data_IF_673323169574
#
_entry.id   IF_673323169574
#
_cell.length_a   1.000
_cell.length_b   1.000
_cell.length_c   1.000
_cell.angle_alpha   90.00
_cell.angle_beta   90.00
_cell.angle_gamma   90.00
#
_symmetry.space_group_name_H-M   'P 1'
#
loop_
_entity.id
_entity.type
_entity.pdbx_description
1 polymer ?
#
# COMPACT_ATOMS: atom_id res chain seq x y z
N UNK A 1 -15.97 35.57 13.62
CA UNK A 1 -14.50 35.21 12.41
C UNK A 1 -15.20 34.48 11.47
N UNK A 2 -14.50 35.58 9.84
CA UNK A 2 -14.42 35.02 8.83
C UNK A 2 -14.32 33.08 8.70
N UNK A 3 -15.47 32.27 8.07
CA UNK A 3 -14.88 31.03 7.90
C UNK A 3 -14.50 31.21 6.36
N UNK A 4 -13.86 30.80 5.91
CA UNK A 4 -13.02 30.27 4.71
C UNK A 4 -13.22 28.90 4.04
N UNK A 5 -13.92 28.86 3.15
CA UNK A 5 -14.88 27.70 2.83
C UNK A 5 -13.84 27.95 1.07
N UNK A 6 -13.57 26.45 0.74
CA UNK A 6 -13.15 25.94 -0.88
C UNK A 6 -13.90 25.42 -1.38
N UNK A 7 -14.17 25.86 -2.52
CA UNK A 7 -15.40 25.50 -3.17
C UNK A 7 -14.83 24.50 -4.69
N UNK A 8 -15.12 23.33 -5.09
CA UNK A 8 -14.87 22.14 -6.13
C UNK A 8 -16.17 21.88 -6.50
N UNK A 9 -15.59 21.19 -8.08
CA UNK A 9 -17.29 21.20 -8.09
C UNK A 9 -17.58 19.44 -8.49
N UNK A 10 -18.01 18.79 -8.85
CA UNK A 10 -18.70 17.22 -8.58
C UNK A 10 -17.42 16.67 -9.23
N UNK A 11 -17.21 17.06 -10.16
CA UNK A 11 -16.32 16.11 -10.44
C UNK A 11 -14.85 16.79 -10.12
N UNK A 12 -14.23 17.21 -9.60
CA UNK A 12 -13.01 17.51 -9.15
C UNK A 12 -12.92 16.46 -7.55
N UNK A 13 -14.81 16.64 -6.74
CA UNK A 13 -14.74 15.98 -5.95
C UNK A 13 -14.68 13.94 -5.97
N UNK A 14 -14.72 13.74 -7.24
CA UNK A 14 -14.76 12.19 -7.26
C UNK A 14 -13.69 12.07 -8.07
N UNK A 15 -13.04 12.81 -8.75
CA UNK A 15 -11.78 12.18 -9.34
C UNK A 15 -10.51 12.53 -8.51
N UNK A 16 -10.69 13.44 -7.59
CA UNK A 16 -9.79 13.69 -6.82
C UNK A 16 -9.26 13.84 -5.18
N UNK A 17 -10.50 13.95 -4.80
CA UNK A 17 -11.02 14.63 -3.05
C UNK A 17 -11.16 12.96 -2.90
N UNK A 18 -12.43 12.80 -2.89
CA UNK A 18 -13.04 11.56 -2.40
C UNK A 18 -12.05 10.59 -2.63
N UNK A 19 -11.23 10.12 -3.33
CA UNK A 19 -10.45 8.80 -3.94
C UNK A 19 -9.29 8.93 -2.88
N UNK A 20 -8.62 10.60 -2.41
CA UNK A 20 -7.92 10.58 -1.59
C UNK A 20 -8.08 10.34 -0.12
N UNK A 21 -8.87 10.70 0.41
CA UNK A 21 -9.79 10.42 1.50
C UNK A 21 -9.97 9.13 1.69
N UNK A 22 -10.58 8.47 0.70
CA UNK A 22 -10.52 6.59 0.84
C UNK A 22 -9.50 5.98 0.77
N UNK A 23 -8.12 7.06 0.38
CA UNK A 23 -6.73 5.80 0.52
C UNK A 23 -6.40 6.23 1.73
N UNK A 24 -6.58 7.55 2.55
CA UNK A 24 -6.08 7.67 4.09
C UNK A 24 -6.65 6.74 4.79
N UNK A 25 -8.22 6.74 4.56
CA UNK A 25 -8.86 5.64 5.02
C UNK A 25 -8.63 4.36 5.68
N UNK A 26 -8.29 4.06 4.10
CA UNK A 26 -7.54 2.42 3.88
C UNK A 26 -6.09 2.37 4.34
N UNK A 27 -5.30 3.12 4.32
CA UNK A 27 -4.06 3.00 4.87
C UNK A 27 -4.32 3.03 6.59
N UNK A 28 -5.02 3.60 7.57
CA UNK A 28 -5.66 3.63 8.74
C UNK A 28 -5.98 2.34 9.12
N UNK A 29 -6.80 1.41 8.30
CA UNK A 29 -7.73 0.17 8.53
C UNK A 29 -5.96 -1.00 8.38
N UNK A 30 -5.50 -0.79 7.60
CA UNK A 30 -4.11 -1.34 6.84
C UNK A 30 -3.31 -1.21 8.66
N UNK A 31 -3.37 -0.28 8.48
CA UNK A 31 -2.23 -0.19 9.69
C UNK A 31 -2.72 -0.82 11.46
N UNK A 32 -4.23 -0.64 11.15
CA UNK A 32 -4.88 -1.56 12.49
C UNK A 32 -4.33 -3.17 12.25
N UNK A 33 -5.04 -3.55 11.27
CA UNK A 33 -4.19 -4.67 10.72
C UNK A 33 -2.78 -5.46 11.02
N UNK A 34 -1.93 -4.45 10.58
CA UNK A 34 -0.48 -4.61 10.65
C UNK A 34 -0.17 -4.52 12.09
N UNK A 35 -0.30 -3.73 12.96
CA UNK A 35 -0.25 -3.44 14.64
C UNK A 35 -1.41 -4.49 14.78
N UNK A 36 -2.26 -5.15 14.84
CA UNK A 36 -2.73 -6.44 15.54
C UNK A 36 -1.85 -7.63 15.15
N UNK A 37 -1.30 -7.68 13.49
CA UNK A 37 -0.41 -8.55 13.20
C UNK A 37 1.19 -8.64 14.17
N UNK A 38 1.76 -7.45 14.35
CA UNK A 38 2.77 -6.99 14.89
C UNK A 38 2.81 -7.44 16.28
N UNK A 39 1.79 -6.67 16.96
CA UNK A 39 1.37 -7.20 18.32
C UNK A 39 0.95 -8.89 18.87
N UNK A 40 0.51 -9.42 18.11
CA UNK A 40 0.31 -10.90 17.72
C UNK A 40 1.83 -11.64 17.94
N UNK A 41 2.21 -11.27 16.90
CA UNK A 41 3.78 -11.62 16.76
C UNK A 41 4.38 -11.60 18.52
N UNK A 42 4.85 -10.11 19.09
CA UNK A 42 5.40 -9.81 20.15
C UNK A 42 4.96 -10.61 21.14
N UNK A 43 3.44 -11.01 21.40
CA UNK A 43 2.65 -11.92 22.44
C UNK A 43 2.94 -13.12 22.41
N UNK A 44 3.50 -13.69 20.89
CA UNK A 44 4.17 -15.24 20.96
C UNK A 44 5.50 -15.02 21.24
N UNK A 45 6.43 -14.53 21.15
CA UNK A 45 7.55 -14.07 21.37
C UNK A 45 8.27 -13.94 23.10
N UNK A 46 6.92 -13.72 23.91
CA UNK A 46 7.20 -13.85 25.04
C UNK A 46 7.18 -15.18 25.88
N UNK A 47 6.33 -16.05 25.02
CA UNK A 47 6.39 -17.58 25.45
C UNK A 47 7.13 -18.67 25.00
N UNK A 48 8.56 -18.46 25.59
CA UNK A 48 9.49 -19.37 24.95
C UNK A 48 9.30 -20.25 24.79
N UNK A 49 9.32 -20.65 22.99
CA UNK A 49 10.13 -22.01 22.83
C UNK A 49 10.30 -21.40 21.09
N UNK A 50 11.44 -20.97 21.43
CA UNK A 50 12.83 -20.38 20.51
C UNK A 50 13.45 -20.98 19.23
N UNK A 51 13.11 -22.26 19.16
CA UNK A 51 13.42 -23.07 18.62
C UNK A 51 12.41 -23.53 16.92
N UNK A 52 11.13 -23.15 17.14
CA UNK A 52 9.89 -24.07 16.23
C UNK A 52 9.39 -23.26 14.71
N UNK A 53 10.00 -21.84 15.45
CA UNK A 53 9.09 -20.61 14.82
C UNK A 53 10.05 -19.73 13.94
N UNK A 54 11.06 -19.34 14.41
CA UNK A 54 12.28 -18.75 13.48
C UNK A 54 12.57 -19.49 12.50
N UNK A 55 12.51 -20.52 12.39
CA UNK A 55 12.97 -21.47 11.02
C UNK A 55 11.59 -21.50 10.29
N UNK A 56 10.22 -21.32 10.69
CA UNK A 56 8.92 -20.97 9.14
C UNK A 56 9.05 -19.86 9.00
N UNK A 57 9.38 -19.14 9.49
CA UNK A 57 9.39 -17.52 9.18
C UNK A 57 10.41 -16.88 8.04
N UNK A 58 11.54 -17.51 8.57
CA UNK A 58 12.79 -17.19 7.78
C UNK A 58 12.32 -18.21 6.12
N UNK A 59 11.68 -19.65 6.42
CA UNK A 59 12.02 -20.04 5.38
C UNK A 59 10.84 -19.56 4.28
N UNK A 60 9.85 -18.74 4.60
CA UNK A 60 9.13 -18.08 3.33
C UNK A 60 9.48 -16.76 3.35
N UNK A 61 10.63 -16.53 3.76
CA UNK A 61 10.99 -15.28 2.95
C UNK A 61 12.89 -15.59 1.89
N UNK A 62 13.15 -16.90 2.10
CA UNK A 62 14.32 -17.14 1.42
C UNK A 62 13.93 -18.07 -0.24
N UNK A 63 14.81 -17.64 -0.84
CA UNK A 63 14.62 -17.86 -2.40
C UNK A 63 14.85 -19.40 -2.41
N UNK A 64 13.92 -20.35 -2.51
CA UNK A 64 13.84 -21.77 -2.92
C UNK A 64 14.64 -22.84 -3.42
N UNK A 65 16.13 -21.45 -4.07
CA UNK A 65 16.53 -21.82 -5.21
C UNK A 65 17.82 -21.87 -4.51
N UNK A 66 18.30 -20.15 -3.87
CA UNK A 66 19.85 -20.17 -3.66
C UNK A 66 19.78 -20.31 -2.14
N UNK A 67 18.38 -20.16 -1.64
CA UNK A 67 18.41 -20.10 -0.11
C UNK A 67 18.65 -18.63 0.70
N UNK A 68 18.42 -17.29 -0.02
CA UNK A 68 18.67 -15.97 0.47
C UNK A 68 17.75 -15.29 0.41
N UNK A 69 17.96 -14.34 1.23
CA UNK A 69 16.33 -13.29 1.90
C UNK A 69 16.56 -12.19 0.44
N UNK A 70 16.33 -12.81 -0.57
CA UNK A 70 16.32 -11.75 -1.54
C UNK A 70 14.72 -11.93 -2.25
N UNK A 71 14.53 -10.23 -2.42
CA UNK A 71 13.02 -9.93 -3.26
C UNK A 71 12.27 -10.56 -3.96
N UNK A 72 11.85 -11.58 -3.80
CA UNK A 72 11.28 -12.44 -4.55
C UNK A 72 10.14 -11.87 -5.83
N UNK A 73 10.01 -12.88 -6.97
CA UNK A 73 9.09 -12.59 -8.11
C UNK A 73 8.39 -14.17 -7.76
N UNK A 74 7.32 -13.72 -9.03
CA UNK A 74 6.17 -14.71 -9.00
C UNK A 74 5.82 -14.90 -10.81
N UNK A 75 6.08 -16.08 -11.11
CA UNK A 75 5.57 -16.53 -12.64
C UNK A 75 4.24 -16.53 -12.55
N UNK A 76 3.66 -15.59 -13.49
CA UNK A 76 2.30 -15.53 -13.87
C UNK A 76 1.39 -16.51 -14.44
N UNK A 77 2.08 -17.81 -14.97
CA UNK A 77 1.26 -18.60 -15.38
C UNK A 77 1.09 -19.84 -14.38
N UNK A 78 2.27 -20.24 -13.00
CA UNK A 78 2.18 -20.96 -12.58
C UNK A 78 2.19 -20.67 -11.01
N UNK A 79 2.91 -19.35 -10.78
CA UNK A 79 2.51 -19.10 -9.49
C UNK A 79 3.49 -19.24 -8.34
N UNK A 80 4.86 -19.73 -8.84
CA UNK A 80 6.00 -20.00 -8.10
C UNK A 80 6.82 -19.31 -7.81
N UNK A 81 7.56 -19.01 -7.08
CA UNK A 81 7.99 -17.92 -6.38
C UNK A 81 9.64 -17.84 -6.53
N UNK A 82 10.47 -16.87 -6.96
CA UNK A 82 12.33 -17.01 -6.68
C UNK A 82 12.35 -15.44 -6.57
N UNK A 83 14.06 -15.84 -6.82
CA UNK A 83 14.45 -13.99 -6.54
C UNK A 83 14.73 -14.16 -7.91
N UNK A 84 14.54 -13.08 -8.07
CA UNK A 84 14.88 -12.40 -9.26
C UNK A 84 16.34 -12.58 -10.22
N UNK A 85 17.27 -12.94 -9.24
CA UNK A 85 18.54 -13.59 -10.11
C UNK A 85 18.73 -14.74 -10.54
N UNK A 86 18.12 -15.53 -9.60
CA UNK A 86 18.01 -17.21 -9.70
C UNK A 86 16.66 -17.45 -11.03
N UNK A 87 16.02 -16.25 -11.27
CA UNK A 87 14.90 -16.86 -12.33
C UNK A 87 15.91 -15.97 -13.56
N UNK A 88 16.59 -14.84 -13.63
CA UNK A 88 17.13 -15.10 -14.59
C UNK A 88 18.67 -15.61 -14.83
N UNK A 89 19.17 -16.36 -14.40
CA UNK A 89 19.93 -17.53 -14.12
C UNK A 89 19.78 -18.40 -14.98
N UNK A 90 18.38 -19.12 -14.20
CA UNK A 90 17.21 -20.37 -14.82
C UNK A 90 16.60 -19.84 -16.19
N UNK A 91 16.19 -18.77 -16.20
CA UNK A 91 15.62 -18.84 -17.68
C UNK A 91 16.42 -18.35 -18.83
N UNK A 92 18.08 -18.12 -18.58
CA UNK A 92 19.28 -18.25 -19.82
C UNK A 92 19.25 -19.93 -19.66
N UNK A 93 19.24 -20.56 -18.85
CA UNK A 93 19.62 -21.94 -19.37
C UNK A 93 18.32 -22.71 -19.89
N UNK A 94 17.33 -22.51 -19.39
CA UNK A 94 16.47 -22.90 -19.80
C UNK A 94 14.69 -22.32 -19.65
N UNK A 95 14.33 -22.63 -20.43
CA UNK A 95 12.38 -21.93 -20.63
C UNK A 95 11.34 -22.61 -20.60
N UNK A 96 11.44 -23.03 -19.07
CA UNK A 96 10.79 -23.67 -18.00
C UNK A 96 10.33 -23.21 -16.52
N UNK A 97 9.85 -23.44 -16.28
CA UNK A 97 9.99 -23.08 -14.53
C UNK A 97 10.42 -24.44 -13.70
N UNK A 98 11.73 -23.88 -12.89
CA UNK A 98 12.32 -24.50 -12.49
C UNK A 98 11.86 -25.58 -11.25
N UNK A 99 10.51 -25.21 -10.79
CA UNK A 99 9.32 -25.90 -9.66
C UNK A 99 9.06 -26.91 -10.51
N UNK A 100 7.87 -26.62 -11.33
CA UNK A 100 6.34 -27.63 -12.22
C UNK A 100 6.98 -27.49 -13.36
N UNK A 101 8.22 -26.86 -14.67
CA UNK A 101 8.17 -27.19 -15.57
C UNK A 101 7.45 -26.70 -16.29
N UNK A 102 6.19 -25.76 -15.91
CA UNK A 102 5.45 -25.00 -17.05
C UNK A 102 6.97 -24.46 -17.57
N UNK A 103 5.92 -24.04 -19.25
CA UNK A 103 6.72 -23.01 -19.98
C UNK A 103 6.77 -21.64 -20.06
N UNK A 104 8.19 -20.98 -19.66
CA UNK A 104 8.21 -19.64 -19.64
C UNK A 104 8.51 -19.02 -21.23
N UNK A 105 8.38 -19.63 -22.14
CA UNK A 105 9.15 -19.14 -23.32
C UNK A 105 7.49 -17.70 -24.26
N UNK A 106 7.01 -17.43 -23.10
CA UNK A 106 6.36 -16.35 -23.58
C UNK A 106 6.38 -15.09 -22.40
N UNK A 107 7.36 -15.45 -21.42
CA UNK A 107 7.14 -14.19 -19.98
C UNK A 107 9.14 -13.79 -20.00
N UNK A 108 8.94 -12.78 -19.93
CA UNK A 108 9.91 -11.92 -20.05
C UNK A 108 9.94 -11.04 -18.81
N UNK A 109 11.34 -10.44 -18.12
CA UNK A 109 11.36 -10.36 -17.26
C UNK A 109 10.61 -9.28 -16.89
N UNK A 110 10.15 -8.64 -17.56
CA UNK A 110 8.92 -7.97 -17.21
C UNK A 110 7.75 -8.21 -16.74
N UNK A 111 7.51 -9.42 -16.87
CA UNK A 111 6.06 -10.12 -17.44
C UNK A 111 5.69 -10.90 -15.50
N UNK A 112 6.95 -10.56 -15.05
CA UNK A 112 7.14 -10.86 -13.94
C UNK A 112 6.81 -10.49 -12.38
N UNK A 113 5.81 -10.89 -11.64
CA UNK A 113 5.08 -9.99 -10.30
C UNK A 113 6.54 -10.04 -9.49
N UNK A 114 6.53 -8.27 -9.19
CA UNK A 114 7.51 -8.70 -7.58
C UNK A 114 6.30 -8.79 -6.35
N UNK A 115 6.99 -9.82 -5.70
CA UNK A 115 6.62 -10.08 -4.07
C UNK A 115 6.94 -8.71 -3.42
N UNK A 116 5.86 -8.17 -3.13
CA UNK A 116 6.44 -7.30 -2.50
C UNK A 116 5.93 -7.81 -0.69
N UNK A 117 6.29 -7.91 -0.30
CA UNK A 117 6.58 -8.66 1.51
C UNK A 117 5.76 -7.35 2.21
N UNK A 118 4.74 -7.52 3.09
CA UNK A 118 4.04 -6.50 3.61
C UNK A 118 4.69 -5.44 4.43
N UNK A 119 6.01 -5.67 4.69
CA UNK A 119 7.03 -5.36 5.88
C UNK A 119 8.31 -4.30 4.94
N UNK A 120 8.30 -4.91 3.33
CA UNK A 120 8.96 -3.55 2.75
C UNK A 120 8.04 -2.67 2.01
N UNK A 121 6.85 -2.32 2.50
CA UNK A 121 6.21 -1.49 2.38
C UNK A 121 7.10 0.14 3.19
N UNK A 122 7.82 1.02 2.22
CA UNK A 122 8.61 1.86 2.39
C UNK A 122 7.14 2.90 3.78
N UNK A 123 8.07 3.19 4.42
CA UNK A 123 7.44 3.86 6.29
C UNK A 123 5.69 4.37 5.65
N UNK A 124 5.21 3.35 6.37
CA UNK A 124 3.15 4.04 5.78
C UNK A 124 3.28 5.65 6.26
N UNK A 125 4.35 5.70 7.48
CA UNK A 125 3.77 7.37 8.18
C UNK A 125 4.27 8.12 6.89
N UNK A 126 5.71 8.15 6.10
CA UNK A 126 6.09 8.51 5.38
C UNK A 126 5.07 8.54 3.81
N UNK A 127 4.34 7.99 3.71
CA UNK A 127 3.68 7.96 2.37
C UNK A 127 1.97 8.04 2.32
N UNK A 128 1.42 7.96 3.78
CA UNK A 128 0.64 8.86 4.00
C UNK A 128 0.68 10.65 4.79
N UNK A 129 1.62 10.78 4.96
CA UNK A 129 2.43 12.18 5.73
C UNK A 129 2.54 13.06 4.29
N UNK A 130 2.67 11.94 3.16
CA UNK A 130 2.82 12.92 1.85
C UNK A 130 1.78 12.43 0.99
N UNK A 131 0.70 11.75 1.03
CA UNK A 131 -0.68 11.73 0.78
C UNK A 131 -1.87 12.90 1.30
N UNK A 132 -1.50 13.27 2.60
CA UNK A 132 -1.90 14.33 3.45
C UNK A 132 -1.59 15.48 2.70
N UNK A 133 -0.22 15.77 2.88
CA UNK A 133 0.23 16.89 1.62
C UNK A 133 -0.11 16.84 0.21
N UNK A 134 -0.46 16.22 -0.56
CA UNK A 134 -1.03 16.37 -1.63
C UNK A 134 -2.07 17.21 -1.56
N UNK A 135 -2.97 16.05 -0.82
CA UNK A 135 -4.59 16.52 -0.44
C UNK A 135 -4.38 17.69 0.09
N UNK A 136 -3.73 18.42 0.85
CA UNK A 136 -3.86 19.76 1.32
C UNK A 136 -2.95 20.99 0.33
N UNK A 137 -2.48 20.40 -0.59
CA UNK A 137 -1.75 21.32 -1.70
C UNK A 137 -3.08 21.62 -2.83
N UNK A 138 -3.78 20.42 -2.57
CA UNK A 138 -4.55 20.29 -3.83
C UNK A 138 -6.05 21.47 -3.47
N UNK A 139 -6.40 21.38 -2.32
CA UNK A 139 -8.06 22.21 -1.40
C UNK A 139 -7.29 23.56 -1.29
N UNK A 140 -5.54 23.33 -1.16
CA UNK A 140 -5.41 25.02 -1.32
C UNK A 140 -5.19 25.54 -2.41
N UNK A 141 -5.55 24.86 -3.94
CA UNK A 141 -5.87 25.47 -4.89
C UNK A 141 -6.97 25.84 -5.51
N UNK A 142 -7.61 25.53 -4.91
CA UNK A 142 -9.35 25.53 -5.09
C UNK A 142 -9.82 26.89 -4.87
N UNK A 143 -10.73 27.54 -5.54
CA UNK A 143 -11.12 28.42 -5.61
C UNK A 143 -12.24 28.65 -3.75
N UNK A 144 -11.31 30.24 -3.11
CA UNK A 144 -12.27 30.60 -2.14
C UNK A 144 -13.35 31.30 -2.07
N UNK A 145 -13.96 30.68 -1.38
CA UNK A 145 -15.44 31.42 -0.86
C UNK A 145 -15.27 31.83 0.48
N UNK A 146 -14.96 33.38 0.27
CA UNK A 146 -14.95 34.72 1.16
C UNK A 146 -16.82 34.86 2.15
N UNK A 147 -17.34 34.22 3.05
CA UNK A 147 -18.96 34.41 3.43
C UNK A 147 -18.59 35.63 4.39
N UNK A 148 -18.81 36.93 3.47
CA UNK A 148 -19.11 37.69 4.17
C UNK A 148 -20.48 37.41 4.58
N UNK A 149 -20.30 37.25 6.04
CA UNK A 149 -22.09 36.85 7.31
C UNK A 149 -22.44 38.67 7.32
N UNK A 150 -22.80 39.43 6.27
CA UNK A 150 -23.59 40.23 6.64
C UNK A 150 -25.08 40.17 6.80
N UNK A 151 -25.55 40.06 8.25
CA UNK A 151 -26.28 39.75 8.83
C UNK A 151 -28.04 40.03 8.09
N UNK A 152 -28.47 39.54 7.62
CA UNK A 152 -29.79 39.18 7.41
C UNK A 152 -30.71 39.66 9.30
N UNK A 153 -30.42 40.26 9.58
CA UNK A 153 -31.42 40.39 10.83
C UNK A 153 -32.48 41.62 10.79
N UNK A 154 -33.72 41.28 9.85
CA UNK A 154 -34.76 42.13 9.89
C UNK A 154 -35.82 41.36 10.33
N UNK A 155 -36.63 40.78 11.41
CA UNK A 155 -37.22 41.52 12.09
C UNK A 155 -38.73 42.31 11.78
N UNK A 156 -39.64 41.88 11.75
CA UNK A 156 -40.39 41.91 13.40
C UNK A 156 -41.83 41.04 12.55
N UNK A 157 -42.46 40.92 13.58
CA UNK A 157 -43.78 40.70 13.94
C UNK A 157 -44.88 40.88 12.87
N UNK A 158 -45.17 39.61 12.32
CA UNK A 158 -46.41 39.52 11.85
C UNK A 158 -47.51 39.30 12.77
N UNK A 159 -48.41 40.58 12.58
CA UNK A 159 -49.89 40.52 13.27
C UNK A 159 -50.63 39.08 13.37
#
# INVERSE_FOLDING_TARGET
MATYERKSSLREFYAYILPSLQQLQGGLTMFEELKQKVVFMERYKRKGDDEVLESDLEWDQECGICMENNTKIVLPDCNHAMCLDCFRDWHARSQSCPFCRDSLKRVKSRDVWIYTELCEVQDNETLTKESIRRLFLYIDKLPLIVSNNVFVMYDSHLK
#
